data_IF_182857036460
#
_entry.id   IF_182857036460
#
_cell.length_a   1.000
_cell.length_b   1.000
_cell.length_c   1.000
_cell.angle_alpha   90.00
_cell.angle_beta   90.00
_cell.angle_gamma   90.00
#
_symmetry.space_group_name_H-M   'P 1'
#
loop_
_entity.id
_entity.type
_entity.pdbx_description
1 polymer ?
#
# COMPACT_ATOMS: atom_id res chain seq x y z
N UNK A 1 -15.60 30.92 -14.66
CA UNK A 1 -16.20 30.08 -15.34
C UNK A 1 -15.28 28.69 -15.55
N UNK A 2 -15.01 28.49 -14.13
CA UNK A 2 -13.87 27.16 -13.94
C UNK A 2 -15.31 25.73 -14.78
N UNK A 3 -14.19 25.24 -15.64
CA UNK A 3 -14.32 24.22 -16.11
C UNK A 3 -14.75 22.93 -15.47
N UNK A 4 -15.66 22.36 -15.33
CA UNK A 4 -16.51 21.00 -14.73
C UNK A 4 -15.10 19.96 -14.58
N UNK A 5 -14.38 19.80 -16.06
CA UNK A 5 -13.92 18.62 -16.28
C UNK A 5 -12.48 18.53 -15.70
N UNK A 6 -12.00 20.02 -14.85
CA UNK A 6 -11.13 19.79 -14.40
C UNK A 6 -10.60 19.37 -12.96
N UNK A 7 -11.76 19.57 -12.25
CA UNK A 7 -11.63 18.76 -10.98
C UNK A 7 -11.70 17.69 -10.70
N UNK A 8 -12.52 16.55 -12.12
CA UNK A 8 -12.71 15.13 -11.96
C UNK A 8 -11.25 14.45 -12.48
N UNK A 9 -10.54 15.34 -13.29
CA UNK A 9 -9.22 14.85 -13.89
C UNK A 9 -8.35 15.00 -12.07
N UNK A 10 -8.11 15.70 -11.81
CA UNK A 10 -7.75 15.80 -10.25
C UNK A 10 -7.68 14.80 -9.66
N UNK A 11 -8.85 14.24 -9.46
CA UNK A 11 -9.46 13.06 -8.48
C UNK A 11 -9.45 12.41 -8.39
N UNK A 12 -9.03 11.98 -9.84
CA UNK A 12 -8.25 10.28 -10.47
C UNK A 12 -6.96 10.47 -10.47
N UNK A 13 -6.06 11.47 -9.91
CA UNK A 13 -4.48 11.70 -10.11
C UNK A 13 -4.12 10.92 -8.82
N UNK A 14 -4.83 10.85 -7.73
CA UNK A 14 -3.55 11.03 -5.88
C UNK A 14 -4.21 9.38 -5.84
N UNK A 15 -5.18 8.71 -5.98
CA UNK A 15 -5.77 7.21 -5.20
C UNK A 15 -4.72 6.39 -5.01
N UNK A 16 -3.70 6.31 -6.01
CA UNK A 16 -2.94 5.35 -5.78
C UNK A 16 -1.91 5.86 -4.56
N UNK A 17 -1.81 6.73 -3.99
CA UNK A 17 -0.82 7.36 -2.91
C UNK A 17 -1.82 6.81 -1.73
N UNK A 18 -3.15 6.48 -1.54
CA UNK A 18 -4.01 6.42 -0.51
C UNK A 18 -3.71 4.93 -0.09
N UNK A 19 -3.62 3.99 -1.41
CA UNK A 19 -3.87 2.71 -1.10
C UNK A 19 -2.41 2.35 -0.76
N UNK A 20 -0.97 3.12 -1.10
CA UNK A 20 0.19 2.61 -0.74
C UNK A 20 0.28 2.82 0.77
N UNK A 21 -0.59 3.95 1.59
CA UNK A 21 -0.67 4.32 3.00
C UNK A 21 -1.57 3.49 3.90
N UNK A 22 -2.92 2.85 3.45
CA UNK A 22 -3.63 2.19 3.76
C UNK A 22 -3.20 0.60 4.19
N UNK A 23 -3.64 0.10 5.29
CA UNK A 23 -3.09 -0.85 5.96
C UNK A 23 -4.42 -2.01 5.68
N UNK A 24 -3.93 -2.80 5.15
CA UNK A 24 -4.77 -4.07 5.10
C UNK A 24 -4.77 -5.30 5.83
N UNK A 25 -5.63 -5.21 6.71
CA UNK A 25 -5.02 -5.96 8.12
C UNK A 25 -6.22 -7.44 8.46
N UNK A 26 -6.67 -7.56 7.64
CA UNK A 26 -7.96 -8.87 7.92
C UNK A 26 -7.01 -10.37 7.41
N UNK A 27 -6.81 -11.17 8.66
CA UNK A 27 -6.74 -12.34 8.22
C UNK A 27 -7.58 -13.49 6.83
N UNK A 28 -6.89 -13.24 5.83
CA UNK A 28 -7.71 -14.07 5.26
C UNK A 28 -7.69 -15.55 5.41
N UNK A 29 -8.48 -16.21 5.98
CA UNK A 29 -8.79 -17.79 5.65
C UNK A 29 -7.66 -18.15 4.26
N UNK A 30 -7.01 -18.88 4.66
CA UNK A 30 -5.93 -19.46 3.26
C UNK A 30 -6.94 -19.92 2.85
N UNK A 31 -7.36 -19.78 1.86
CA UNK A 31 -7.30 -20.75 0.50
C UNK A 31 -6.29 -21.18 0.14
N UNK A 32 -6.11 -22.58 0.43
CA UNK A 32 -4.80 -23.87 -0.04
C UNK A 32 -4.86 -23.33 -1.52
N UNK A 33 -3.67 -22.80 -2.07
CA UNK A 33 -3.01 -23.15 -3.41
C UNK A 33 -2.72 -24.59 -3.64
N UNK A 34 -3.71 -25.00 -4.82
CA UNK A 34 -3.34 -26.62 -5.00
C UNK A 34 -2.06 -26.49 -5.87
N UNK A 35 -1.07 -27.45 -5.52
CA UNK A 35 0.24 -27.36 -5.73
C UNK A 35 -0.26 -28.68 -7.36
N UNK A 36 -0.19 -27.94 -8.45
CA UNK A 36 -0.51 -28.67 -9.67
C UNK A 36 1.11 -28.12 -10.72
N UNK A 37 2.14 -28.90 -10.95
CA UNK A 37 2.61 -28.88 -12.00
C UNK A 37 4.27 -28.73 -12.26
N UNK A 38 5.11 -29.96 -12.46
CA UNK A 38 6.59 -29.43 -12.41
C UNK A 38 6.84 -28.84 -13.84
N UNK A 39 5.86 -28.38 -14.87
CA UNK A 39 6.61 -27.88 -16.45
C UNK A 39 6.31 -26.56 -16.21
N UNK A 40 5.62 -25.93 -14.97
CA UNK A 40 5.89 -24.75 -14.89
C UNK A 40 7.11 -23.80 -14.14
N UNK A 41 8.13 -24.71 -13.60
CA UNK A 41 9.29 -23.57 -12.61
C UNK A 41 9.85 -22.88 -13.30
N UNK A 42 10.69 -22.88 -14.47
CA UNK A 42 11.25 -22.24 -15.15
C UNK A 42 10.67 -21.05 -15.83
N UNK A 43 9.36 -20.79 -16.64
CA UNK A 43 8.67 -19.70 -16.47
C UNK A 43 8.34 -18.76 -15.28
N UNK A 44 7.92 -19.77 -14.21
CA UNK A 44 7.77 -19.10 -12.80
C UNK A 44 8.76 -18.79 -12.15
N UNK A 45 10.00 -19.23 -11.95
CA UNK A 45 10.85 -18.25 -11.90
C UNK A 45 11.72 -17.20 -12.69
N UNK A 46 11.53 -17.51 -14.12
CA UNK A 46 11.75 -15.99 -14.88
C UNK A 46 10.76 -15.22 -14.33
N UNK A 47 9.23 -15.40 -14.31
CA UNK A 47 8.50 -14.19 -13.94
C UNK A 47 9.06 -13.45 -12.87
N UNK A 48 9.16 -14.24 -11.56
CA UNK A 48 9.78 -13.36 -10.25
C UNK A 48 10.72 -12.83 -10.66
N UNK A 49 12.00 -13.26 -10.81
CA UNK A 49 13.39 -12.82 -11.48
C UNK A 49 13.07 -11.33 -12.14
N UNK A 50 11.51 -11.49 -13.53
CA UNK A 50 11.75 -10.22 -13.97
C UNK A 50 10.84 -9.20 -13.22
N UNK A 51 9.99 -9.65 -12.19
CA UNK A 51 9.13 -9.02 -10.82
C UNK A 51 10.39 -8.23 -10.21
N UNK A 52 10.83 -8.78 -9.20
CA UNK A 52 11.98 -8.39 -8.52
C UNK A 52 13.14 -7.45 -9.26
N UNK A 53 13.52 -7.68 -10.76
CA UNK A 53 14.19 -6.76 -11.09
C UNK A 53 13.73 -5.26 -11.10
N UNK A 54 12.12 -5.47 -12.00
CA UNK A 54 11.22 -4.42 -12.27
C UNK A 54 10.69 -3.74 -10.97
N UNK A 55 10.40 -4.33 -9.65
CA UNK A 55 9.82 -3.36 -8.69
C UNK A 55 11.05 -2.34 -8.44
N UNK A 56 12.14 -2.82 -8.01
CA UNK A 56 14.00 -1.89 -8.07
C UNK A 56 13.65 -1.24 -8.42
N UNK A 57 13.67 -1.16 -10.09
CA UNK A 57 13.86 -0.46 -10.99
C UNK A 57 12.64 0.34 -10.88
N UNK A 58 11.56 0.40 -10.48
CA UNK A 58 10.69 1.14 -10.68
C UNK A 58 10.56 2.24 -9.15
N UNK A 59 10.97 1.22 -8.23
CA UNK A 59 10.99 2.61 -7.20
C UNK A 59 12.03 3.52 -7.00
N UNK A 60 13.73 2.77 -7.51
CA UNK A 60 14.47 3.82 -7.41
C UNK A 60 14.22 4.35 -8.67
N UNK A 61 13.83 4.63 -9.76
CA UNK A 61 13.95 5.35 -11.08
C UNK A 61 12.66 5.91 -11.62
N UNK A 62 11.74 5.75 -11.07
CA UNK A 62 9.83 5.98 -11.18
C UNK A 62 9.74 5.24 -12.59
N UNK A 63 8.22 5.31 -12.78
CA UNK A 63 7.62 4.23 -13.60
C UNK A 63 8.22 4.71 -15.28
N UNK A 64 8.13 5.88 -15.30
CA UNK A 64 8.51 6.45 -17.29
C UNK A 64 10.17 6.13 -17.74
N UNK A 65 11.22 6.21 -16.58
CA UNK A 65 12.11 6.10 -16.48
C UNK A 65 12.72 4.78 -17.33
N UNK A 66 12.10 4.21 -16.48
CA UNK A 66 12.32 2.19 -16.83
C UNK A 66 11.82 1.85 -18.27
N UNK A 67 12.73 1.08 -18.81
CA UNK A 67 11.88 1.01 -20.12
C UNK A 67 12.22 -0.97 -20.49
N UNK A 68 10.90 -1.61 -21.19
CA UNK A 68 11.14 -2.35 -21.12
C UNK A 68 11.98 -3.45 -21.73
N UNK A 69 12.88 -2.59 -22.79
CA UNK A 69 14.50 -2.98 -23.45
C UNK A 69 15.71 -3.38 -22.43
N UNK A 70 15.39 -2.31 -21.13
CA UNK A 70 16.34 -2.77 -20.63
C UNK A 70 16.46 -3.41 -19.27
N UNK A 71 15.32 -3.65 -18.84
CA UNK A 71 14.79 -4.94 -18.57
C UNK A 71 15.01 -6.44 -19.41
N UNK A 72 14.96 -6.39 -19.73
CA UNK A 72 15.36 -7.45 -21.30
C UNK A 72 16.66 -7.60 -21.13
N UNK A 73 17.23 -6.70 -21.52
CA UNK A 73 18.93 -6.51 -21.80
C UNK A 73 19.49 -7.08 -20.10
N UNK A 74 19.22 -6.68 -19.05
CA UNK A 74 19.72 -6.88 -17.63
C UNK A 74 19.31 -8.15 -18.01
N UNK A 75 18.31 -9.00 -17.67
CA UNK A 75 17.97 -10.63 -17.48
C UNK A 75 18.94 -11.14 -18.59
N UNK A 76 19.18 -11.15 -19.59
CA UNK A 76 19.79 -11.68 -20.92
C UNK A 76 18.42 -12.70 -20.92
N UNK A 77 17.38 -11.98 -21.45
CA UNK A 77 16.42 -12.55 -22.04
C UNK A 77 15.85 -11.55 -23.31
N UNK A 78 15.00 -12.22 -24.02
CA UNK A 78 14.84 -11.80 -25.38
C UNK A 78 13.82 -10.61 -25.18
N UNK A 79 13.93 -9.87 -26.06
CA UNK A 79 12.33 -9.13 -25.90
C UNK A 79 11.26 -9.56 -26.03
N UNK A 80 11.24 -10.57 -26.60
CA UNK A 80 9.94 -11.08 -27.39
C UNK A 80 9.40 -11.44 -25.96
N UNK A 81 10.63 -12.45 -25.38
CA UNK A 81 10.29 -13.11 -24.14
C UNK A 81 9.62 -12.59 -22.77
N UNK A 82 9.99 -10.98 -22.64
CA UNK A 82 9.57 -10.60 -21.88
C UNK A 82 7.77 -10.09 -22.13
N UNK A 83 7.78 -9.73 -23.48
CA UNK A 83 6.14 -9.11 -23.99
C UNK A 83 5.49 -10.38 -24.22
N UNK A 84 5.59 -11.31 -24.33
CA UNK A 84 4.88 -12.36 -24.03
C UNK A 84 4.76 -13.32 -22.32
N UNK A 85 5.23 -12.34 -21.48
CA UNK A 85 5.26 -12.71 -20.16
C UNK A 85 4.41 -11.50 -19.86
N UNK A 86 4.63 -10.31 -20.20
CA UNK A 86 4.02 -9.05 -19.84
C UNK A 86 3.93 -8.21 -20.88
N UNK A 87 2.89 -8.02 -21.43
CA UNK A 87 2.15 -7.39 -22.88
C UNK A 87 2.82 -5.99 -22.37
N UNK A 88 2.39 -5.19 -22.14
CA UNK A 88 3.01 -4.10 -21.32
C UNK A 88 3.85 -3.50 -20.35
N UNK A 89 4.07 -2.48 -20.19
CA UNK A 89 5.06 -1.67 -18.75
C UNK A 89 3.97 -1.73 -18.02
N UNK A 90 2.59 -1.16 -18.20
CA UNK A 90 1.48 -1.18 -17.29
C UNK A 90 1.55 -2.52 -17.24
N UNK A 91 1.36 -4.05 -17.68
CA UNK A 91 0.58 -5.38 -16.94
C UNK A 91 1.60 -5.33 -15.55
N UNK A 92 3.47 -5.39 -16.23
CA UNK A 92 4.71 -5.37 -15.53
C UNK A 92 4.02 -4.74 -14.10
N UNK A 93 4.03 -3.35 -13.98
CA UNK A 93 3.47 -2.68 -13.31
C UNK A 93 2.74 -3.19 -12.00
N UNK A 94 1.52 -3.16 -12.95
CA UNK A 94 0.02 -3.71 -11.63
C UNK A 94 0.76 -5.01 -10.84
N UNK A 95 1.13 -5.83 -11.53
CA UNK A 95 1.73 -7.15 -10.71
C UNK A 95 2.69 -6.89 -9.67
N UNK A 96 4.29 -6.32 -10.49
CA UNK A 96 4.79 -5.34 -8.72
C UNK A 96 4.19 -5.35 -8.03
N UNK A 97 3.04 -3.94 -8.41
CA UNK A 97 2.23 -3.74 -7.13
C UNK A 97 1.44 -4.73 -6.39
N UNK A 98 0.63 -5.52 -7.04
CA UNK A 98 0.27 -7.06 -6.55
C UNK A 98 1.01 -8.09 -5.87
N UNK A 99 2.33 -8.33 -6.70
CA UNK A 99 3.45 -8.92 -5.28
C UNK A 99 3.51 -7.78 -4.10
N UNK A 100 3.86 -6.79 -4.25
CA UNK A 100 4.19 -6.17 -3.35
C UNK A 100 3.17 -6.01 -1.90
N UNK A 101 2.10 -5.83 -2.08
CA UNK A 101 0.91 -6.18 -1.37
C UNK A 101 0.79 -7.27 -0.94
N UNK A 102 0.19 -8.49 -1.91
CA UNK A 102 0.42 -9.63 -0.73
C UNK A 102 1.50 -10.11 -0.06
N UNK A 103 2.53 -9.58 -0.28
CA UNK A 103 3.86 -9.93 0.72
C UNK A 103 3.83 -8.97 2.11
N UNK A 104 3.22 -7.87 1.92
CA UNK A 104 2.84 -6.72 2.98
C UNK A 104 1.69 -7.78 3.84
N UNK A 105 0.54 -8.11 3.23
CA UNK A 105 -0.50 -8.53 3.72
C UNK A 105 0.19 -9.92 4.85
N UNK A 106 0.52 -10.63 3.70
CA UNK A 106 1.07 -11.88 4.62
C UNK A 106 2.07 -11.51 5.78
N UNK A 107 2.53 -10.64 5.74
CA UNK A 107 3.59 -10.43 6.80
C UNK A 107 3.58 -9.58 8.18
N UNK A 108 2.27 -8.90 7.85
CA UNK A 108 0.75 -8.80 9.01
C UNK A 108 -0.09 -9.82 9.74
N UNK A 109 -0.25 -10.83 9.14
CA UNK A 109 -0.86 -12.09 8.81
C UNK A 109 -0.12 -13.22 10.02
N UNK A 110 1.49 -13.05 9.43
CA UNK A 110 2.44 -13.94 10.22
C UNK A 110 2.61 -12.97 11.42
N UNK A 111 2.83 -11.69 11.83
CA UNK A 111 2.99 -10.85 13.13
C UNK A 111 1.82 -11.61 13.79
N UNK A 112 0.60 -11.43 13.58
CA UNK A 112 -0.96 -11.47 13.99
C UNK A 112 -0.67 -13.10 14.80
N UNK A 113 -0.29 -13.99 14.34
CA UNK A 113 -0.37 -15.65 14.00
C UNK A 113 0.58 -15.55 14.92
N UNK A 114 1.79 -15.38 14.87
CA UNK A 114 3.09 -15.37 16.03
C UNK A 114 3.31 -14.74 17.08
N UNK A 115 2.84 -13.75 17.04
CA UNK A 115 3.09 -12.42 18.22
C UNK A 115 1.37 -12.17 19.26
N UNK A 116 0.28 -13.00 18.76
CA UNK A 116 -1.22 -12.64 19.08
C UNK A 116 -1.23 -10.97 19.57
N UNK A 117 -1.00 -10.12 18.68
CA UNK A 117 -0.54 -8.56 19.07
C UNK A 117 -1.56 -7.75 19.03
N UNK A 118 -2.15 -7.06 20.19
CA UNK A 118 -3.46 -6.05 20.47
C UNK A 118 -3.13 -5.21 19.47
N UNK A 119 -4.36 -4.37 18.88
CA UNK A 119 -5.03 -3.25 18.27
C UNK A 119 -3.79 -2.15 17.68
N UNK A 120 -3.05 -1.65 18.88
CA UNK A 120 -2.34 -0.71 18.98
C UNK A 120 -0.63 -1.56 18.12
N UNK A 121 -0.40 -2.24 18.77
CA UNK A 121 0.91 -3.35 18.07
C UNK A 121 0.75 -3.51 16.88
N UNK A 122 -0.19 -3.95 16.09
CA UNK A 122 -0.49 -4.11 15.00
C UNK A 122 -0.43 -2.87 14.14
N UNK A 123 -0.91 -1.75 14.75
CA UNK A 123 -1.20 -0.45 14.06
C UNK A 123 0.32 0.17 14.37
N UNK A 124 1.04 -0.38 15.34
CA UNK A 124 2.51 0.40 15.02
C UNK A 124 3.55 -0.82 13.80
N UNK A 125 3.22 -1.86 13.78
CA UNK A 125 3.67 -2.67 13.42
C UNK A 125 3.43 -2.50 11.94
N UNK A 126 2.04 -2.18 11.00
CA UNK A 126 1.91 -1.92 10.02
C UNK A 126 2.29 -0.64 9.59
N UNK A 127 2.49 0.22 10.22
CA UNK A 127 3.33 1.86 9.80
C UNK A 127 4.51 1.71 9.92
N UNK A 128 5.17 1.23 10.79
CA UNK A 128 6.64 0.94 10.79
C UNK A 128 7.20 0.07 9.44
N UNK A 129 6.59 -0.85 9.02
CA UNK A 129 6.68 -1.12 7.48
C UNK A 129 6.34 -0.63 6.59
N UNK A 130 5.39 0.36 6.51
CA UNK A 130 5.02 1.06 5.54
C UNK A 130 5.64 2.19 5.54
N UNK A 131 6.38 2.88 6.19
CA UNK A 131 7.49 4.10 6.64
C UNK A 131 8.59 3.57 5.79
N UNK A 132 8.86 2.04 6.29
CA UNK A 132 10.53 1.38 5.95
C UNK A 132 10.16 1.32 4.36
N UNK A 133 9.02 0.93 3.89
CA UNK A 133 8.69 0.82 2.23
C UNK A 133 8.72 2.42 1.37
N UNK A 134 8.40 3.20 2.32
CA UNK A 134 7.66 4.78 1.71
C UNK A 134 9.33 5.32 1.42
N UNK A 135 10.16 5.13 2.66
CA UNK A 135 11.76 5.99 2.55
C UNK A 135 12.41 4.81 1.68
N UNK A 136 11.95 3.94 1.03
CA UNK A 136 13.09 3.94 -0.01
C UNK A 136 12.12 4.21 -1.87
N UNK A 137 10.79 4.64 -1.78
CA UNK A 137 10.49 4.85 -3.15
C UNK A 137 11.01 6.65 -3.54
N UNK A 138 11.68 6.43 -4.87
CA UNK A 138 11.87 7.96 -5.83
C UNK A 138 10.21 8.34 -5.74
N UNK A 139 10.35 9.63 -5.05
CA UNK A 139 9.04 10.67 -5.64
C UNK A 139 8.31 10.47 -6.82
N UNK A 140 9.13 9.79 -7.51
CA UNK A 140 8.66 10.09 -9.16
C UNK A 140 7.55 8.98 -9.31
N UNK A 141 7.77 7.95 -8.51
CA UNK A 141 6.94 6.81 -8.91
C UNK A 141 5.68 7.00 -8.30
N UNK A 142 5.57 7.50 -7.31
CA UNK A 142 4.53 7.63 -6.53
C UNK A 142 3.54 8.90 -8.00
N UNK A 143 4.29 10.05 -8.04
CA UNK A 143 3.75 11.08 -8.74
C UNK A 143 3.24 10.12 -10.21
N UNK A 144 3.79 8.93 -10.79
CA UNK A 144 3.95 8.38 -11.83
C UNK A 144 2.78 7.16 -12.22
N UNK A 145 2.52 6.94 -10.64
CA UNK A 145 1.47 5.78 -10.62
C UNK A 145 0.31 6.15 -10.97
N UNK A 146 -0.44 7.68 -10.60
CA UNK A 146 -1.69 7.91 -10.99
C UNK A 146 -1.82 7.97 -12.54
N UNK A 147 -1.25 7.83 -13.23
CA UNK A 147 -0.97 8.26 -14.98
C UNK A 147 -1.43 6.84 -15.55
N UNK A 148 -1.44 5.62 -14.76
CA UNK A 148 -1.89 4.14 -15.13
C UNK A 148 -3.69 4.05 -14.81
N UNK A 149 -4.15 3.49 -15.90
CA UNK A 149 -6.07 3.41 -15.59
C UNK A 149 -5.62 2.11 -15.10
N UNK A 150 -4.56 0.74 -15.03
CA UNK A 150 -5.30 -0.11 -14.52
C UNK A 150 -5.11 0.09 -13.15
N UNK A 151 -3.75 0.41 -12.82
CA UNK A 151 -3.55 0.88 -11.71
C UNK A 151 -4.06 1.38 -10.76
N UNK A 152 -4.73 2.29 -11.32
CA UNK A 152 -5.88 3.30 -10.69
C UNK A 152 -7.08 2.02 -10.09
N UNK A 153 -7.70 1.44 -11.04
CA UNK A 153 -8.87 0.61 -11.33
C UNK A 153 -8.31 -0.86 -9.70
N UNK A 154 -7.28 -1.11 -9.59
CA UNK A 154 -6.48 -2.15 -8.85
C UNK A 154 -6.81 -1.15 -7.85
N UNK A 155 -6.58 -0.51 -7.20
CA UNK A 155 -6.32 0.96 -5.83
C UNK A 155 -8.12 0.14 -5.87
N UNK A 156 -8.57 1.17 -6.68
CA UNK A 156 -10.56 1.29 -6.10
C UNK A 156 -10.97 -0.07 -6.01
N UNK A 157 -10.48 -1.19 -6.60
CA UNK A 157 -11.24 -2.44 -6.51
C UNK A 157 -11.34 -2.75 -5.12
N UNK A 158 -10.01 -2.31 -4.11
CA UNK A 158 -9.27 -2.29 -2.96
C UNK A 158 -10.19 -1.72 -1.44
N UNK A 159 -10.44 -0.98 -2.39
CA UNK A 159 -11.66 0.59 -1.21
C UNK A 159 -12.27 -0.69 -0.47
N UNK A 160 -13.22 -1.37 -0.75
CA UNK A 160 -14.49 -2.24 0.31
C UNK A 160 -13.28 -3.31 1.13
N UNK A 161 -12.19 -3.74 0.77
CA UNK A 161 -11.38 -4.83 1.29
C UNK A 161 -10.61 -3.89 2.29
N UNK A 162 -10.31 -2.72 2.17
CA UNK A 162 -9.84 -1.64 3.10
C UNK A 162 -10.64 -1.46 4.46
N UNK A 163 -11.87 -0.63 4.46
CA UNK A 163 -13.18 -0.73 5.02
C UNK A 163 -13.21 -1.67 5.48
N UNK A 164 -13.27 -2.78 5.38
CA UNK A 164 -13.85 -4.05 5.88
C UNK A 164 -12.30 -4.39 7.06
N UNK A 165 -11.05 -4.30 6.77
CA UNK A 165 -9.95 -4.49 7.32
C UNK A 165 -9.65 -3.04 8.35
N UNK A 166 -9.87 -2.15 8.37
CA UNK A 166 -10.50 -0.86 9.14
C UNK A 166 -11.08 -1.28 10.04
N UNK A 167 -12.83 -1.74 9.87
CA UNK A 167 -13.38 -1.68 10.87
C UNK A 167 -13.39 -3.19 11.96
N UNK A 168 -12.66 -4.35 11.50
CA UNK A 168 -11.85 -5.19 11.62
C UNK A 168 -11.18 -5.05 13.15
N UNK A 169 -9.94 -4.01 13.15
CA UNK A 169 -9.01 -3.72 13.39
C UNK A 169 -9.68 -2.38 14.69
N UNK A 170 -10.64 -1.89 14.14
CA UNK A 170 -11.05 -0.75 14.95
C UNK A 170 -12.30 -1.43 16.49
N UNK A 171 -13.27 -2.65 15.83
CA UNK A 171 -13.99 -2.87 16.43
C UNK A 171 -12.97 -4.31 17.38
N UNK A 172 -11.54 -4.71 17.33
CA UNK A 172 -10.53 -5.35 18.53
C UNK A 172 -10.20 -4.27 19.25
N UNK A 173 -9.82 -3.19 18.52
CA UNK A 173 -9.14 -2.16 19.65
C UNK A 173 -10.53 -1.40 20.76
N UNK A 174 -11.55 -1.74 20.03
CA UNK A 174 -12.97 -1.05 21.21
C UNK A 174 -12.88 -2.43 22.48
N UNK A 175 -12.79 -3.27 21.88
CA UNK A 175 -12.80 -4.75 22.66
C UNK A 175 -11.38 -4.75 23.74
N UNK A 176 -10.66 -4.16 23.44
CA UNK A 176 -9.09 -4.65 24.28
C UNK A 176 -9.25 -3.00 24.90
N UNK A 177 -10.29 -2.15 24.60
CA UNK A 177 -10.44 -0.56 25.54
C UNK A 177 -9.54 0.36 25.39
N UNK A 178 -8.77 -0.10 23.85
CA UNK A 178 -7.58 1.14 23.42
C UNK A 178 -8.60 1.71 22.53
N UNK A 179 -9.76 1.55 22.29
CA UNK A 179 -10.65 2.87 21.06
C UNK A 179 -11.38 3.19 21.76
N UNK A 180 -11.92 4.59 21.85
CA UNK A 180 -13.24 5.07 21.92
C UNK A 180 -14.50 4.25 21.47
N UNK A 181 -15.65 3.60 22.11
CA UNK A 181 -16.71 3.12 21.51
C UNK A 181 -17.78 3.91 21.07
N UNK A 182 -17.79 5.05 20.91
CA UNK A 182 -18.89 6.32 20.73
C UNK A 182 -18.52 6.25 19.44
N UNK A 183 -17.43 6.37 18.53
CA UNK A 183 -16.89 6.81 17.62
C UNK A 183 -17.41 6.00 16.43
N UNK A 184 -17.60 6.09 15.20
CA UNK A 184 -18.41 5.34 13.92
C UNK A 184 -17.13 5.12 12.92
N UNK A 185 -16.36 3.65 13.26
CA UNK A 185 -15.05 3.62 12.05
C UNK A 185 -15.23 3.44 10.69
N UNK A 186 -16.60 3.92 10.05
CA UNK A 186 -16.66 4.11 8.56
C UNK A 186 -16.20 6.11 8.66
N UNK A 187 -16.57 6.69 9.55
CA UNK A 187 -16.12 8.09 9.66
C UNK A 187 -15.17 8.16 9.78
N UNK A 188 -14.30 7.49 10.94
CA UNK A 188 -12.63 7.19 11.17
C UNK A 188 -12.06 6.99 9.52
N UNK A 189 -11.96 5.76 9.25
CA UNK A 189 -11.80 5.28 7.96
C UNK A 189 -11.54 6.40 6.56
N UNK A 190 -12.16 7.32 6.16
CA UNK A 190 -13.16 8.16 5.38
C UNK A 190 -12.03 9.94 5.97
N UNK A 191 -11.83 9.65 7.34
CA UNK A 191 -11.04 10.61 7.90
C UNK A 191 -9.62 10.52 7.24
N UNK A 192 -9.20 8.82 7.79
CA UNK A 192 -7.66 8.97 7.45
C UNK A 192 -7.55 9.40 5.71
N UNK A 193 -8.37 9.00 5.09
CA UNK A 193 -8.32 8.72 3.56
C UNK A 193 -8.18 10.06 3.00
N UNK A 194 -9.19 10.94 3.49
CA UNK A 194 -9.54 12.17 3.16
C UNK A 194 -8.19 13.44 3.99
N UNK A 195 -7.63 13.05 4.80
CA UNK A 195 -6.62 13.64 5.30
C UNK A 195 -5.58 13.43 4.86
N UNK A 196 -4.91 12.08 3.72
CA UNK A 196 -4.01 11.70 3.41
C UNK A 196 -3.75 12.17 2.30
N UNK A 197 -5.14 12.01 1.70
CA UNK A 197 -5.20 12.86 0.00
C UNK A 197 -5.33 13.95 -0.28
N UNK A 198 -5.72 15.01 0.68
CA UNK A 198 -5.32 16.52 0.86
C UNK A 198 -4.34 16.76 0.88
N UNK A 199 -3.38 16.22 1.49
CA UNK A 199 -2.40 16.40 2.29
C UNK A 199 -1.14 16.42 0.90
N UNK A 200 -1.14 14.79 0.32
CA UNK A 200 -0.65 14.94 -0.97
C UNK A 200 -1.33 15.97 -1.94
N UNK A 201 -2.43 15.95 -2.50
CA UNK A 201 -2.95 16.73 -3.34
C UNK A 201 -2.57 18.29 -3.69
N UNK A 202 -2.26 19.09 -2.00
CA UNK A 202 -1.46 20.14 -1.45
C UNK A 202 0.02 19.72 -1.38
N UNK A 203 0.54 18.89 -2.25
CA UNK A 203 1.87 18.74 -2.21
C UNK A 203 2.53 19.04 -0.90
N UNK A 204 2.00 18.77 0.24
CA UNK A 204 2.62 19.15 1.89
C UNK A 204 4.02 18.22 1.88
N UNK A 205 4.05 16.96 1.42
CA UNK A 205 5.21 16.36 1.37
C UNK A 205 6.60 16.97 0.98
N UNK A 206 6.35 18.16 -0.31
CA UNK A 206 7.60 18.44 -0.89
C UNK A 206 7.53 19.74 0.21
N UNK A 207 7.27 20.51 1.47
CA UNK A 207 7.29 21.15 2.41
C UNK A 207 8.02 20.56 3.49
N UNK A 208 7.14 19.31 4.23
CA UNK A 208 7.79 18.75 5.27
C UNK A 208 8.55 17.31 5.09
N UNK A 209 8.16 17.29 3.66
CA UNK A 209 8.49 15.59 3.92
C UNK A 209 7.93 14.64 3.72
N UNK A 210 7.87 13.41 3.25
CA UNK A 210 6.54 12.08 3.30
C UNK A 210 6.93 11.60 4.90
N UNK A 211 8.26 11.02 5.85
CA UNK A 211 7.68 11.06 6.66
C UNK A 211 7.27 11.84 7.81
N UNK A 212 7.54 12.94 8.01
CA UNK A 212 6.62 13.84 8.68
C UNK A 212 5.51 13.97 8.75
N UNK A 213 5.20 13.69 7.56
CA UNK A 213 3.20 13.96 6.77
C UNK A 213 2.50 12.89 7.46
N UNK A 214 3.51 12.07 7.02
CA UNK A 214 2.80 10.68 7.39
C UNK A 214 2.32 9.93 8.95
N UNK A 215 3.98 10.25 9.53
CA UNK A 215 3.36 10.52 10.98
C UNK A 215 2.31 11.13 11.44
N UNK A 216 2.27 12.28 11.27
CA UNK A 216 1.72 13.44 12.02
C UNK A 216 0.19 13.04 11.75
N UNK A 217 -0.59 12.61 10.26
CA UNK A 217 -1.82 12.36 10.04
C UNK A 217 -1.89 10.96 10.82
N UNK A 218 -1.19 9.89 10.94
CA UNK A 218 -1.73 8.43 11.72
C UNK A 218 -1.62 9.17 12.89
N UNK A 219 -0.78 9.20 13.39
CA UNK A 219 -0.64 9.73 14.89
C UNK A 219 -1.45 10.45 15.43
N UNK A 220 -1.49 11.82 14.63
CA UNK A 220 -3.23 12.69 15.10
C UNK A 220 -4.40 11.81 15.13
N UNK A 221 -4.77 10.94 14.04
CA UNK A 221 -5.62 10.62 14.05
C UNK A 221 -5.77 9.17 15.10
N UNK A 222 -5.08 8.74 14.97
CA UNK A 222 -5.24 7.58 15.86
C UNK A 222 -5.14 7.99 17.50
N UNK A 223 -4.76 8.25 17.97
CA UNK A 223 -4.62 9.47 19.36
C UNK A 223 -5.82 9.74 19.67
N UNK A 224 -6.53 10.78 18.61
CA UNK A 224 -8.07 11.43 18.61
C UNK A 224 -9.05 10.07 18.72
N UNK A 225 -9.04 9.39 18.25
CA UNK A 225 -9.85 7.65 18.37
C UNK A 225 -9.44 7.33 19.76
N UNK A 226 -8.15 6.64 20.72
CA UNK A 226 -8.09 6.16 21.68
C UNK A 226 -8.72 6.84 23.51
N UNK A 227 -8.32 5.84 23.57
CA UNK A 227 -8.79 5.83 25.03
C UNK A 227 -7.49 6.19 25.67
N UNK A 228 -7.46 6.84 27.30
CA UNK A 228 -5.92 6.75 27.85
C UNK A 228 -5.16 5.86 27.76
N UNK A 229 -5.76 4.69 28.16
CA UNK A 229 -5.16 3.69 27.57
C UNK A 229 -4.53 3.18 26.74
N UNK A 230 -5.25 3.65 25.21
CA UNK A 230 -4.18 3.51 24.28
C UNK A 230 -3.45 4.21 23.72
N UNK A 231 -3.86 5.76 24.44
CA UNK A 231 -2.70 6.64 24.13
C UNK A 231 -1.39 6.51 25.09
N UNK A 232 -1.23 5.86 26.05
CA UNK A 232 -0.31 5.11 26.36
C UNK A 232 0.37 4.12 26.34
N UNK A 233 -0.79 3.04 25.62
CA UNK A 233 0.17 2.06 25.16
C UNK A 233 1.20 2.51 23.52
N UNK A 234 0.55 3.56 22.84
CA UNK A 234 1.26 4.29 22.07
C UNK A 234 2.35 4.60 22.32
N UNK A 235 2.54 5.25 23.69
CA UNK A 235 3.77 6.11 23.88
C UNK A 235 4.78 4.93 24.35
N UNK A 236 4.61 4.54 25.20
CA UNK A 236 5.03 3.19 25.07
C UNK A 236 5.69 2.16 24.18
N UNK A 237 5.00 2.38 22.52
CA UNK A 237 5.79 1.57 21.69
C UNK A 237 6.71 2.59 20.68
N UNK A 238 6.71 3.72 20.91
CA UNK A 238 6.93 4.97 20.16
C UNK A 238 8.15 4.95 20.68
N UNK A 239 8.46 4.64 21.84
CA UNK A 239 9.56 5.11 23.13
C UNK A 239 10.74 4.14 23.13
#
# INVERSE_FOLDING_TARGET
MDNPTDKDTKKNEIRPFLDVFFIPLYPKNSILMNKDCIVNDYRNELKERILEYSEKEFYANGVKQVKMDNIANYLSISKRTLYEIYPTKEDLLLECLKKHDTAYESRIEQYIEESNPNAIEIIIFSYKMKLEHFLQLNPLFLEELCKYKRVLSYFDARDKERDTNFNWLFTRGVEEVFFRKDLNSKIISNMFTVSLKEAIDNELYKEFGMEYLFHDIVFTLIRGICTIKGIEAIDQLLN
#
